data_IF_276835187476
#
_entry.id   IF_276835187476
#
_cell.length_a   1.000
_cell.length_b   1.000
_cell.length_c   1.000
_cell.angle_alpha   90.00
_cell.angle_beta   90.00
_cell.angle_gamma   90.00
#
_symmetry.space_group_name_H-M   'P 1'
#
loop_
_entity.id
_entity.type
_entity.pdbx_description
1 polymer ?
#
# COMPACT_ATOMS: atom_id res chain seq x y z
N UNK A 1 64.68 -11.43 19.84
CA UNK A 1 64.07 -12.63 19.35
C UNK A 1 62.76 -11.80 19.18
N UNK A 2 61.90 -11.80 17.39
CA UNK A 2 62.80 -11.82 16.28
C UNK A 2 61.22 -11.20 15.43
N UNK A 3 61.01 -10.67 14.53
CA UNK A 3 59.94 -10.15 14.13
C UNK A 3 59.75 -10.93 12.84
N UNK A 4 58.66 -11.17 12.87
CA UNK A 4 57.58 -12.23 11.60
C UNK A 4 57.38 -11.43 10.65
N UNK A 5 58.44 -11.25 9.39
CA UNK A 5 58.27 -10.10 8.36
C UNK A 5 57.00 -11.55 7.43
N UNK A 6 55.90 -10.97 6.83
CA UNK A 6 55.11 -11.81 6.29
C UNK A 6 55.08 -10.89 4.41
N UNK A 7 55.56 -11.81 3.32
CA UNK A 7 55.57 -11.37 2.31
C UNK A 7 54.14 -11.71 1.62
N UNK A 8 54.14 -10.34 0.94
CA UNK A 8 52.46 -10.42 0.02
C UNK A 8 52.86 -10.97 -1.56
N UNK A 9 52.44 -12.24 -1.48
CA UNK A 9 52.36 -12.88 -3.06
C UNK A 9 51.86 -12.36 -4.10
N UNK A 10 52.29 -11.89 -5.04
CA UNK A 10 51.61 -11.02 -6.44
C UNK A 10 51.01 -12.07 -7.00
N UNK A 11 49.37 -11.46 -7.39
CA UNK A 11 48.48 -12.59 -8.22
C UNK A 11 49.07 -12.15 -9.73
N UNK A 12 49.26 -12.97 -10.55
CA UNK A 12 49.66 -13.39 -12.05
C UNK A 12 48.49 -13.41 -12.73
N UNK A 13 48.20 -11.78 -13.20
CA UNK A 13 47.04 -11.98 -14.44
C UNK A 13 46.78 -12.61 -15.42
N UNK A 14 45.55 -13.54 -15.92
CA UNK A 14 45.98 -14.34 -16.87
C UNK A 14 45.44 -13.36 -18.17
N UNK A 15 46.34 -13.49 -19.27
CA UNK A 15 46.26 -12.86 -20.49
C UNK A 15 45.10 -13.90 -21.48
N UNK A 16 43.87 -13.15 -21.44
CA UNK A 16 42.76 -13.89 -22.45
C UNK A 16 43.46 -13.68 -23.77
N UNK A 17 43.40 -14.22 -24.51
CA UNK A 17 43.62 -13.92 -25.82
C UNK A 17 42.31 -14.35 -26.57
N UNK A 18 41.13 -13.63 -27.08
CA UNK A 18 39.97 -13.38 -27.75
C UNK A 18 40.49 -13.54 -29.45
N UNK A 19 40.53 -15.13 -30.15
CA UNK A 19 39.83 -14.81 -31.28
C UNK A 19 39.02 -14.05 -31.58
N UNK A 20 38.97 -13.64 -32.90
CA UNK A 20 37.36 -13.15 -32.93
C UNK A 20 36.48 -14.16 -34.20
N UNK A 21 35.86 -15.03 -33.64
CA UNK A 21 34.61 -15.57 -33.93
C UNK A 21 33.95 -14.86 -34.83
N UNK A 22 34.26 -14.71 -36.17
CA UNK A 22 33.08 -14.33 -37.25
C UNK A 22 32.20 -14.79 -37.25
N UNK A 23 30.88 -14.87 -36.56
CA UNK A 23 29.31 -15.38 -36.60
C UNK A 23 28.96 -15.07 -37.79
N UNK A 24 28.69 -16.04 -39.05
CA UNK A 24 27.90 -15.39 -40.18
C UNK A 24 26.68 -15.60 -39.77
N UNK A 25 25.91 -14.41 -39.54
CA UNK A 25 24.75 -14.12 -39.12
C UNK A 25 23.51 -13.79 -40.38
N UNK A 26 23.59 -15.14 -41.71
CA UNK A 26 22.53 -15.09 -42.18
C UNK A 26 21.36 -15.27 -41.19
N UNK A 27 19.94 -14.56 -41.02
CA UNK A 27 19.11 -14.94 -40.81
C UNK A 27 18.04 -14.17 -39.53
N UNK A 28 18.32 -12.27 -39.50
CA UNK A 28 17.57 -11.44 -38.82
C UNK A 28 17.36 -10.86 -39.17
N UNK A 29 17.08 -10.45 -40.64
CA UNK A 29 15.44 -9.45 -40.75
C UNK A 29 14.35 -9.73 -39.76
N UNK A 30 15.08 -9.21 -38.67
CA UNK A 30 13.27 -9.19 -37.46
C UNK A 30 12.53 -8.10 -38.19
N UNK A 31 11.69 -7.96 -38.80
CA UNK A 31 10.65 -7.01 -39.21
C UNK A 31 10.54 -5.79 -38.35
N UNK A 32 11.81 -4.79 -38.30
CA UNK A 32 12.17 -3.31 -37.45
C UNK A 32 11.01 -2.90 -37.09
N UNK A 33 10.34 -2.61 -38.06
CA UNK A 33 8.39 -1.75 -37.76
C UNK A 33 7.95 -2.91 -36.64
N UNK A 34 7.81 -4.10 -37.11
CA UNK A 34 7.51 -5.13 -35.20
C UNK A 34 7.82 -5.01 -33.94
N UNK A 35 9.24 -5.22 -34.53
CA UNK A 35 10.07 -4.38 -33.36
C UNK A 35 10.02 -2.98 -32.39
N UNK A 36 9.84 -2.35 -33.76
CA UNK A 36 9.73 -0.64 -32.74
C UNK A 36 8.37 -0.89 -32.26
N UNK A 37 7.58 -0.95 -33.07
CA UNK A 37 5.88 -1.47 -32.40
C UNK A 37 6.00 -1.65 -31.09
N UNK A 38 6.22 -2.80 -30.95
CA UNK A 38 6.57 -3.78 -29.62
C UNK A 38 7.25 -2.75 -28.43
N UNK A 39 8.31 -2.27 -29.02
CA UNK A 39 9.08 -1.53 -28.15
C UNK A 39 8.60 -0.15 -27.53
N UNK A 40 7.71 0.28 -28.73
CA UNK A 40 6.60 1.35 -28.09
C UNK A 40 5.63 0.88 -27.47
N UNK A 41 4.85 -0.11 -27.36
CA UNK A 41 4.22 -0.53 -26.82
C UNK A 41 4.37 -0.76 -25.46
N UNK A 42 5.53 -1.67 -25.34
CA UNK A 42 6.62 -1.29 -23.82
C UNK A 42 6.84 -0.22 -23.16
N UNK A 43 6.99 0.29 -23.59
CA UNK A 43 7.72 1.99 -23.21
C UNK A 43 6.05 2.85 -22.82
N UNK A 44 5.20 2.53 -23.93
CA UNK A 44 3.91 3.18 -22.86
C UNK A 44 3.50 2.86 -21.82
N UNK A 45 3.35 0.81 -21.64
CA UNK A 45 3.15 0.24 -20.43
C UNK A 45 3.93 1.13 -18.98
N UNK A 46 5.11 1.26 -19.49
CA UNK A 46 6.18 1.41 -18.34
C UNK A 46 5.55 3.13 -17.83
N UNK A 47 5.35 3.90 -18.82
CA UNK A 47 5.13 5.74 -18.89
C UNK A 47 3.78 5.24 -17.84
N UNK A 48 2.67 4.89 -18.37
CA UNK A 48 1.09 4.52 -17.99
C UNK A 48 1.77 4.10 -16.17
N UNK A 49 2.02 2.93 -15.97
CA UNK A 49 2.51 2.56 -14.58
C UNK A 49 3.31 3.69 -13.83
N UNK A 50 4.01 4.20 -13.98
CA UNK A 50 5.03 5.30 -13.73
C UNK A 50 4.32 6.71 -13.10
N UNK A 51 3.07 6.86 -14.31
CA UNK A 51 1.82 7.89 -14.48
C UNK A 51 1.12 8.18 -13.06
N UNK A 52 0.57 6.65 -13.02
CA UNK A 52 -0.66 6.36 -11.81
C UNK A 52 0.65 6.16 -10.34
N UNK A 53 1.97 6.13 -10.61
CA UNK A 53 2.77 5.78 -9.35
C UNK A 53 2.25 4.24 -8.91
N UNK A 54 2.34 3.21 -10.15
CA UNK A 54 2.07 1.78 -9.78
C UNK A 54 3.11 1.07 -8.69
N UNK A 55 2.87 0.81 -8.09
CA UNK A 55 3.77 -0.03 -7.12
C UNK A 55 3.53 -1.89 -6.79
N UNK A 56 4.35 -2.64 -6.97
CA UNK A 56 3.88 -3.85 -7.04
C UNK A 56 5.08 -4.70 -6.24
N UNK A 57 4.62 -5.91 -5.81
CA UNK A 57 4.90 -6.38 -4.91
C UNK A 57 4.96 -7.92 -4.98
N UNK A 58 5.89 -9.40 -5.66
CA UNK A 58 5.59 -10.41 -5.12
C UNK A 58 5.36 -11.31 -3.92
N UNK A 59 4.22 -12.19 -3.71
CA UNK A 59 4.01 -12.27 -2.34
C UNK A 59 4.27 -13.61 -1.90
N UNK A 60 4.48 -14.12 -1.12
CA UNK A 60 4.15 -15.55 -0.57
C UNK A 60 3.19 -16.41 -0.65
N UNK A 61 2.86 -17.89 -1.06
CA UNK A 61 1.57 -18.43 -0.78
C UNK A 61 2.05 -19.51 0.21
N UNK A 62 1.18 -19.71 0.92
CA UNK A 62 1.18 -20.92 2.20
C UNK A 62 -0.17 -21.41 2.75
N UNK A 63 -0.09 -22.88 2.21
CA UNK A 63 -1.48 -23.68 2.83
C UNK A 63 -2.62 -23.04 2.06
N UNK A 64 -2.82 -22.63 0.39
CA UNK A 64 -3.75 -22.12 -0.44
C UNK A 64 -4.21 -20.34 -0.11
N UNK A 65 -3.31 -19.66 0.92
CA UNK A 65 -3.45 -18.61 1.08
C UNK A 65 -2.01 -17.87 0.16
N UNK A 66 -2.24 -16.90 -0.08
CA UNK A 66 -1.44 -15.49 0.11
C UNK A 66 -1.54 -14.62 1.10
N UNK A 67 0.10 -14.37 1.47
CA UNK A 67 0.23 -13.61 2.53
C UNK A 67 0.64 -12.31 2.17
N UNK A 68 0.04 -11.73 2.73
CA UNK A 68 0.27 -10.14 2.36
C UNK A 68 1.07 -9.66 3.70
N UNK A 69 1.83 -9.07 4.14
CA UNK A 69 2.54 -8.12 4.91
C UNK A 69 2.92 -6.96 5.00
N UNK A 70 2.09 -6.58 6.17
CA UNK A 70 2.56 -4.73 6.34
C UNK A 70 2.62 -4.61 7.67
N UNK A 71 3.17 -3.50 7.50
CA UNK A 71 3.88 -2.48 8.17
C UNK A 71 3.03 -1.34 8.34
N UNK A 72 2.42 -1.23 9.79
CA UNK A 72 1.62 0.23 10.06
C UNK A 72 2.75 1.14 10.95
N UNK A 73 2.89 2.33 10.51
CA UNK A 73 4.40 2.92 10.94
C UNK A 73 3.64 4.44 11.24
N UNK A 74 3.83 4.45 12.74
CA UNK A 74 3.50 5.86 13.27
C UNK A 74 4.37 6.68 12.76
N UNK A 75 4.09 7.96 12.27
CA UNK A 75 4.88 9.52 11.97
C UNK A 75 4.22 10.77 12.84
N UNK A 76 5.19 10.92 13.29
CA UNK A 76 5.53 12.85 13.72
C UNK A 76 4.87 13.66 12.66
N UNK A 77 4.29 14.54 13.08
CA UNK A 77 3.82 15.92 11.96
C UNK A 77 3.78 17.18 12.71
N UNK A 78 4.65 17.88 12.75
CA UNK A 78 4.62 19.04 13.39
C UNK A 78 3.71 19.89 13.63
N UNK A 79 3.30 20.12 14.79
CA UNK A 79 1.87 21.15 14.73
C UNK A 79 0.93 20.92 13.98
N UNK A 80 0.94 19.72 13.38
CA UNK A 80 -0.38 19.00 12.30
C UNK A 80 -1.07 17.95 12.96
N UNK A 81 -2.14 17.48 12.86
CA UNK A 81 -3.18 16.27 13.72
C UNK A 81 -3.13 15.53 12.46
N UNK A 82 -3.27 13.95 12.61
CA UNK A 82 -2.95 13.31 11.38
C UNK A 82 -3.83 11.81 11.87
N UNK A 83 -4.03 11.25 11.13
CA UNK A 83 -4.84 10.17 11.43
C UNK A 83 -4.93 9.36 12.70
N UNK A 84 -3.85 8.89 13.20
CA UNK A 84 -4.07 8.45 14.75
C UNK A 84 -4.89 9.98 16.00
N UNK A 85 -4.53 10.48 15.34
CA UNK A 85 -5.19 12.01 16.38
C UNK A 85 -6.92 11.91 16.27
N UNK A 86 -7.25 11.84 14.99
CA UNK A 86 -8.35 11.66 14.69
C UNK A 86 -9.07 10.43 15.02
N UNK A 87 -8.59 9.41 15.05
CA UNK A 87 -8.40 7.96 16.12
C UNK A 87 -8.52 8.47 17.45
N UNK A 88 -7.76 9.04 17.94
CA UNK A 88 -7.62 9.65 19.26
C UNK A 88 -9.01 9.74 19.79
N UNK A 89 -9.70 10.89 18.84
CA UNK A 89 -10.61 11.57 19.26
C UNK A 89 -12.20 10.56 19.40
N UNK A 90 -12.16 9.64 18.96
CA UNK A 90 -13.06 8.95 18.65
C UNK A 90 -13.12 7.65 19.40
N UNK A 91 -12.34 7.17 20.45
CA UNK A 91 -11.35 6.50 20.99
C UNK A 91 -12.09 6.68 22.72
N UNK A 92 -12.43 5.41 23.44
CA UNK A 92 -12.50 6.30 24.92
C UNK A 92 -11.78 5.59 25.53
N UNK A 93 -10.45 5.02 25.03
CA UNK A 93 -9.55 4.55 26.00
C UNK A 93 -8.44 4.09 24.61
N UNK A 94 -7.09 4.42 25.58
CA UNK A 94 -5.61 4.33 24.54
C UNK A 94 -5.31 2.55 24.86
N UNK A 95 -5.80 2.30 25.51
CA UNK A 95 -5.34 0.50 25.51
C UNK A 95 -6.78 -0.57 25.16
N UNK A 96 -7.77 -0.06 25.29
CA UNK A 96 -9.16 -0.82 24.50
C UNK A 96 -8.72 -0.66 22.98
N UNK A 97 -8.89 -2.05 22.59
CA UNK A 97 -9.23 -3.18 21.24
C UNK A 97 -9.70 -2.33 20.67
N UNK A 98 -10.48 -0.81 20.26
CA UNK A 98 -11.44 -0.59 20.06
C UNK A 98 -11.35 -0.18 18.53
N UNK A 99 -10.31 -0.54 17.60
CA UNK A 99 -10.34 -0.30 16.49
C UNK A 99 -10.00 -1.62 15.37
N UNK A 100 -10.32 -1.62 14.45
CA UNK A 100 -10.32 -2.81 13.48
C UNK A 100 -9.46 -2.33 12.01
N UNK A 101 -8.16 -3.00 11.96
CA UNK A 101 -6.90 -3.09 10.66
C UNK A 101 -8.02 -4.62 10.11
N UNK A 102 -8.76 -4.02 8.58
CA UNK A 102 -9.10 -5.03 7.97
C UNK A 102 -9.03 -5.64 6.81
N UNK A 103 -8.51 -6.42 5.75
CA UNK A 103 -8.61 -6.68 4.73
C UNK A 103 -9.83 -7.45 3.78
N UNK A 104 -10.55 -6.43 3.21
CA UNK A 104 -11.77 -6.88 2.94
C UNK A 104 -11.94 -6.99 1.18
N UNK A 105 -12.93 -7.57 1.01
CA UNK A 105 -13.37 -7.41 -0.45
C UNK A 105 -13.49 -5.95 -1.10
N UNK A 106 -13.65 -5.06 -2.05
CA UNK A 106 -14.19 -3.50 -2.39
C UNK A 106 -15.83 -3.85 -1.97
N UNK A 107 -16.78 -4.86 -2.41
CA UNK A 107 -17.56 -4.43 -2.09
C UNK A 107 -18.35 -5.39 -0.21
N UNK A 108 -17.29 -5.42 0.18
CA UNK A 108 -17.37 -5.38 1.69
C UNK A 108 -18.14 -6.49 1.80
N UNK A 109 -18.37 -7.81 1.51
CA UNK A 109 -19.35 -8.91 1.28
C UNK A 109 -18.38 -9.86 1.92
N UNK A 110 -17.38 -10.13 1.86
CA UNK A 110 -16.20 -10.92 2.37
C UNK A 110 -15.02 -10.15 3.19
N UNK A 111 -14.90 -10.57 4.40
CA UNK A 111 -13.71 -9.91 5.19
C UNK A 111 -12.76 -11.30 5.07
N UNK A 112 -11.74 -11.19 4.36
CA UNK A 112 -11.04 -11.58 4.29
C UNK A 112 -9.98 -12.08 5.64
N UNK A 113 -9.83 -11.23 6.28
CA UNK A 113 -8.77 -10.80 7.46
C UNK A 113 -8.95 -9.31 8.40
N UNK A 114 -8.94 -9.48 9.79
CA UNK A 114 -8.79 -8.34 10.43
C UNK A 114 -8.38 -8.54 12.00
N UNK A 115 -7.47 -7.39 12.24
CA UNK A 115 -7.31 -7.49 13.68
C UNK A 115 -7.48 -6.23 14.62
N UNK A 116 -7.96 -6.35 15.91
CA UNK A 116 -8.26 -5.75 16.60
C UNK A 116 -7.14 -5.11 16.94
N UNK A 117 -6.61 -3.72 17.01
CA UNK A 117 -5.68 -2.67 17.58
C UNK A 117 -6.18 -1.91 18.75
N UNK A 118 -5.19 -1.44 19.37
CA UNK A 118 -5.73 -0.03 20.58
C UNK A 118 -4.96 0.88 19.90
N UNK A 119 -5.21 2.26 20.46
CA UNK A 119 -4.21 3.80 19.84
C UNK A 119 -2.61 2.94 20.01
N UNK A 120 -3.10 2.58 21.60
CA UNK A 120 -1.31 2.36 21.98
C UNK A 120 -0.72 1.42 20.80
N UNK A 121 -1.12 0.52 20.26
CA UNK A 121 -0.79 -0.26 19.53
C UNK A 121 -0.10 0.47 18.44
N UNK A 122 -0.89 1.68 17.85
CA UNK A 122 -1.05 1.98 16.61
C UNK A 122 0.19 3.35 16.94
N UNK A 123 0.08 3.83 18.18
CA UNK A 123 1.26 4.42 18.24
C UNK A 123 2.61 4.20 18.23
N UNK A 124 2.83 2.80 18.49
CA UNK A 124 3.96 2.01 18.70
C UNK A 124 3.96 1.03 16.87
N UNK A 125 3.68 0.91 16.43
CA UNK A 125 3.39 0.96 15.29
C UNK A 125 3.43 -1.05 15.37
N UNK A 126 2.42 -1.54 14.07
CA UNK A 126 2.30 -2.76 14.27
C UNK A 126 2.51 -3.18 12.63
N UNK A 127 3.04 -4.60 12.96
CA UNK A 127 3.26 -5.48 11.93
C UNK A 127 2.12 -6.84 11.53
N UNK A 128 1.10 -6.96 10.51
CA UNK A 128 0.54 -8.15 10.92
C UNK A 128 0.77 -8.34 9.19
N UNK A 129 0.18 -9.74 9.06
CA UNK A 129 0.63 -10.62 7.39
C UNK A 129 -1.28 -11.29 7.39
N UNK A 130 -2.18 -10.44 6.57
CA UNK A 130 -3.22 -10.71 6.60
C UNK A 130 -2.98 -11.74 5.23
N UNK A 131 -4.07 -13.17 5.12
CA UNK A 131 -4.26 -14.20 4.73
C UNK A 131 -5.28 -14.20 3.75
N UNK A 132 -5.29 -13.82 2.08
CA UNK A 132 -6.11 -13.83 1.30
C UNK A 132 -6.19 -15.06 1.20
N UNK A 133 -7.06 -16.05 0.61
CA UNK A 133 -7.36 -17.06 -0.21
C UNK A 133 -6.99 -16.83 -1.72
N UNK A 134 -6.23 -17.67 -1.99
CA UNK A 134 -5.64 -17.96 -3.39
C UNK A 134 -6.80 -18.05 -4.35
N UNK A 135 -6.47 -16.83 -5.54
CA UNK A 135 -7.41 -17.23 -6.52
C UNK A 135 -6.54 -16.73 -7.89
N UNK A 136 -7.66 -17.50 -8.71
CA UNK A 136 -6.78 -17.16 -10.42
C UNK A 136 -7.36 -16.38 -11.10
N UNK A 137 -8.38 -15.27 -10.41
CA UNK A 137 -9.04 -14.06 -10.76
C UNK A 137 -8.42 -12.93 -10.17
N UNK A 138 -8.23 -12.15 -10.87
CA UNK A 138 -7.79 -10.69 -9.94
C UNK A 138 -9.15 -10.16 -8.85
N UNK A 139 -8.37 -9.99 -7.92
CA UNK A 139 -9.67 -9.50 -6.67
C UNK A 139 -9.15 -7.95 -6.38
N UNK A 140 -10.45 -6.96 -6.25
CA UNK A 140 -9.87 -6.08 -5.75
C UNK A 140 -10.18 -5.82 -4.37
N UNK A 141 -9.31 -5.67 -3.40
CA UNK A 141 -9.23 -5.36 -2.06
C UNK A 141 -8.93 -4.12 -1.46
N UNK A 142 -9.90 -3.85 -0.03
CA UNK A 142 -9.96 -3.00 0.51
C UNK A 142 -9.36 -3.16 1.97
N UNK A 143 -8.08 -2.10 2.10
CA UNK A 143 -7.72 -2.37 3.42
C UNK A 143 -8.14 -0.58 4.02
N UNK A 144 -8.84 -1.02 5.33
CA UNK A 144 -9.71 -0.47 6.06
C UNK A 144 -9.08 -0.70 7.65
N UNK A 145 -9.26 0.82 7.94
CA UNK A 145 -9.13 1.47 9.82
C UNK A 145 -9.91 2.04 9.97
N UNK A 146 -10.61 1.22 11.03
CA UNK A 146 -12.21 1.56 11.44
C UNK A 146 -12.20 1.94 13.24
N UNK A 147 -13.49 2.00 13.39
CA UNK A 147 -13.91 1.96 14.56
C UNK A 147 -14.50 0.40 14.79
N UNK A 148 -14.40 0.17 15.54
CA UNK A 148 -15.53 -1.36 15.88
C UNK A 148 -15.54 -1.32 17.03
N UNK A 149 -16.07 -0.47 18.16
CA UNK A 149 -16.56 -0.70 19.41
C UNK A 149 -17.38 -1.69 19.63
N UNK A 150 -18.02 -2.59 18.87
CA UNK A 150 -19.13 -3.66 18.98
C UNK A 150 -18.45 -4.78 18.48
N UNK A 151 -17.19 -4.73 18.41
CA UNK A 151 -16.64 -5.88 17.55
C UNK A 151 -17.26 -7.17 16.23
N UNK A 152 -17.65 -6.05 15.58
CA UNK A 152 -18.68 -7.00 14.28
C UNK A 152 -17.44 -7.71 14.07
N UNK A 153 -16.10 -6.87 13.14
CA UNK A 153 -14.94 -7.41 12.51
C UNK A 153 -15.04 -7.19 11.57
N UNK A 154 -15.65 -5.99 10.59
CA UNK A 154 -15.74 -5.86 10.09
C UNK A 154 -16.36 -4.10 9.61
N UNK A 155 -14.95 -3.54 9.17
CA UNK A 155 -15.57 -1.80 8.20
C UNK A 155 -16.59 -1.50 7.75
N UNK A 156 -17.02 -2.51 6.84
CA UNK A 156 -17.99 -2.26 5.52
C UNK A 156 -19.22 -1.64 6.25
N UNK A 157 -19.58 -1.79 7.48
CA UNK A 157 -20.66 -0.71 8.11
C UNK A 157 -20.09 0.54 8.68
N UNK A 158 -19.13 0.61 8.84
CA UNK A 158 -18.64 1.79 9.53
C UNK A 158 -18.89 3.28 8.57
N UNK A 159 -19.44 4.24 9.50
CA UNK A 159 -19.71 5.43 8.04
C UNK A 159 -18.37 6.16 7.57
N UNK A 160 -17.95 6.42 5.96
CA UNK A 160 -17.35 7.03 5.90
C UNK A 160 -17.68 8.50 5.86
N UNK A 161 -16.90 9.36 6.05
CA UNK A 161 -16.91 10.93 6.45
C UNK A 161 -15.43 11.71 6.20
N UNK A 162 -15.68 12.75 5.83
CA UNK A 162 -14.40 13.31 5.87
C UNK A 162 -13.42 13.65 7.18
N UNK A 163 -12.54 13.70 7.01
CA UNK A 163 -11.56 14.05 8.21
C UNK A 163 -11.92 15.47 8.82
N UNK A 164 -12.15 16.74 7.98
CA UNK A 164 -12.91 17.84 8.46
C UNK A 164 -14.41 17.75 9.32
N UNK A 165 -15.05 17.37 9.03
CA UNK A 165 -16.43 17.30 9.14
C UNK A 165 -16.41 16.37 10.50
N UNK A 166 -15.69 14.99 10.51
CA UNK A 166 -15.30 14.48 11.49
C UNK A 166 -14.96 15.55 12.97
N UNK A 167 -13.54 16.29 12.30
CA UNK A 167 -13.04 17.00 13.51
C UNK A 167 -13.85 18.41 13.63
N UNK A 168 -14.72 18.43 13.23
CA UNK A 168 -15.51 19.91 13.31
C UNK A 168 -16.95 19.02 14.17
N UNK A 169 -17.69 17.97 13.85
CA UNK A 169 -18.47 17.29 15.07
C UNK A 169 -17.99 16.95 16.45
N UNK A 170 -16.49 16.49 16.33
CA UNK A 170 -16.59 16.34 17.65
C UNK A 170 -15.70 17.62 18.57
N UNK A 171 -15.01 18.31 17.89
CA UNK A 171 -14.93 20.01 18.50
C UNK A 171 -15.58 20.31 18.83
N UNK A 172 -16.95 20.63 18.39
CA UNK A 172 -18.45 21.49 18.72
C UNK A 172 -18.65 20.65 19.86
N UNK A 173 -19.12 19.90 20.07
CA UNK A 173 -19.76 18.85 20.63
C UNK A 173 -19.35 18.67 22.41
N UNK A 174 -17.99 17.85 22.27
CA UNK A 174 -16.84 17.30 23.02
C UNK A 174 -17.79 15.55 23.19
N UNK A 175 -18.42 15.44 22.74
CA UNK A 175 -19.05 14.42 23.26
C UNK A 175 -18.58 12.94 22.03
N UNK A 176 -18.25 11.95 22.39
CA UNK A 176 -17.66 11.03 21.80
C UNK A 176 -18.81 10.55 20.92
N UNK A 177 -18.00 10.02 19.38
CA UNK A 177 -18.84 9.61 18.42
C UNK A 177 -19.64 8.06 18.79
N UNK A 178 -21.03 8.11 18.45
CA UNK A 178 -21.74 6.86 18.88
C UNK A 178 -21.45 5.87 17.70
N UNK A 179 -21.70 6.49 16.15
CA UNK A 179 -21.46 5.29 15.28
C UNK A 179 -19.70 5.42 15.23
N UNK A 180 -19.59 3.89 13.92
CA UNK A 180 -18.45 3.55 14.13
C UNK A 180 -17.89 4.31 12.62
N UNK A 181 -16.74 4.85 12.30
CA UNK A 181 -15.68 5.65 11.01
C UNK A 181 -14.79 4.51 10.86
N UNK A 182 -14.48 4.95 9.49
CA UNK A 182 -13.38 4.87 8.78
C UNK A 182 -12.32 5.86 8.72
N UNK A 183 -11.45 5.63 9.53
CA UNK A 183 -10.38 6.64 9.37
C UNK A 183 -8.96 6.49 8.40
N UNK A 184 -9.19 5.12 7.85
CA UNK A 184 -8.17 5.01 6.92
C UNK A 184 -8.71 4.16 5.58
N UNK A 185 -8.27 4.48 4.17
CA UNK A 185 -8.41 3.32 3.48
C UNK A 185 -7.29 3.77 2.11
N UNK A 186 -7.28 2.05 1.66
CA UNK A 186 -6.43 1.99 0.54
C UNK A 186 -7.22 0.96 -0.41
N UNK A 187 -7.47 0.91 -1.56
CA UNK A 187 -7.83 0.11 -2.69
C UNK A 187 -5.96 -0.63 -3.32
N UNK A 188 -6.41 -1.77 -2.95
CA UNK A 188 -5.29 -2.92 -3.45
C UNK A 188 -5.94 -3.72 -4.66
N UNK A 189 -5.20 -4.64 -5.38
CA UNK A 189 -5.37 -5.00 -6.44
C UNK A 189 -4.44 -6.23 -6.17
N UNK A 190 -5.04 -7.73 -6.01
CA UNK A 190 -4.65 -8.51 -5.55
C UNK A 190 -4.35 -9.40 -7.09
N UNK A 191 -3.61 -9.64 -7.74
CA UNK A 191 -3.67 -10.76 -9.43
C UNK A 191 -3.03 -12.03 -8.87
N UNK A 192 -3.16 -13.00 -9.11
CA UNK A 192 -2.71 -14.17 -8.28
C UNK A 192 -2.09 -14.29 -6.96
N UNK A 193 -0.52 -13.95 -6.71
CA UNK A 193 0.12 -13.69 -5.75
C UNK A 193 1.21 -12.62 -5.98
N UNK A 194 0.70 -11.60 -6.75
CA UNK A 194 1.01 -10.12 -6.87
C UNK A 194 0.13 -9.17 -6.21
N UNK A 195 0.56 -8.28 -5.08
CA UNK A 195 -0.43 -7.05 -5.03
C UNK A 195 0.27 -5.88 -5.33
N UNK A 196 -0.67 -5.27 -5.90
CA UNK A 196 -0.44 -3.44 -6.84
C UNK A 196 -1.49 -2.72 -5.52
N UNK A 197 -0.82 -1.58 -5.83
CA UNK A 197 -1.32 -0.49 -5.33
C UNK A 197 -0.57 0.75 -5.88
N UNK A 198 -1.12 1.95 -5.88
CA UNK A 198 -1.29 3.03 -7.05
C UNK A 198 -1.40 4.18 -6.18
N UNK A 199 -1.71 5.23 -6.25
CA UNK A 199 -0.92 6.80 -5.65
C UNK A 199 -2.78 6.88 -5.44
N UNK A 200 -2.83 7.08 -3.81
CA UNK A 200 -4.46 7.51 -3.61
C UNK A 200 -4.79 8.95 -3.17
N UNK A 201 -3.48 9.66 -3.30
CA UNK A 201 -3.45 10.85 -3.06
C UNK A 201 -3.47 11.71 -4.35
N UNK A 202 -3.64 11.52 -5.12
CA UNK A 202 -3.87 12.37 -6.58
C UNK A 202 -5.29 11.83 -7.02
N UNK A 203 -6.16 13.12 -7.29
CA UNK A 203 -7.63 13.07 -7.68
C UNK A 203 -8.10 13.41 -9.07
N UNK A 204 -6.84 14.22 -10.15
CA UNK A 204 -6.60 15.00 -11.23
C UNK A 204 -7.73 13.85 -12.43
N UNK A 205 -8.82 14.28 -13.03
CA UNK A 205 -9.13 13.63 -13.96
C UNK A 205 -8.96 12.68 -14.99
N UNK A 206 -7.48 13.27 -15.25
CA UNK A 206 -6.13 12.20 -16.04
C UNK A 206 -6.01 11.64 -15.24
N UNK A 207 -5.19 11.47 -14.09
CA UNK A 207 -5.32 10.67 -13.40
C UNK A 207 -5.78 9.48 -13.37
N UNK A 208 -7.26 9.72 -12.46
CA UNK A 208 -8.75 8.61 -12.56
C UNK A 208 -8.52 8.44 -13.93
N UNK A 209 -8.14 8.86 -15.00
CA UNK A 209 -8.54 8.01 -16.21
C UNK A 209 -7.71 7.08 -16.79
N UNK A 210 -6.21 7.61 -16.45
CA UNK A 210 -5.21 6.49 -16.40
C UNK A 210 -5.15 5.88 -15.75
N UNK A 211 -5.05 5.25 -14.44
CA UNK A 211 -5.75 4.41 -13.47
C UNK A 211 -7.05 3.58 -13.76
N UNK A 212 -7.77 4.38 -14.10
CA UNK A 212 -9.16 3.49 -14.55
C UNK A 212 -9.05 2.33 -16.10
N UNK A 213 -8.63 2.74 -16.57
CA UNK A 213 -8.15 2.26 -18.87
C UNK A 213 -6.90 1.09 -17.96
N UNK A 214 -5.57 1.23 -17.03
CA UNK A 214 -4.91 0.45 -16.56
C UNK A 214 -5.87 -0.81 -15.86
N UNK A 215 -6.62 -0.31 -14.93
CA UNK A 215 -7.43 -1.14 -13.74
C UNK A 215 -8.36 -1.90 -14.98
N UNK A 216 -8.85 -1.78 -15.79
CA UNK A 216 -9.90 -2.07 -16.88
C UNK A 216 -9.14 -3.25 -17.21
N UNK A 217 -7.61 -3.08 -18.13
CA UNK A 217 -6.76 -4.01 -19.07
C UNK A 217 -6.37 -5.24 -17.55
N UNK A 218 -6.51 -4.89 -16.37
CA UNK A 218 -5.85 -6.21 -15.57
C UNK A 218 -7.22 -6.74 -14.70
N UNK A 219 -8.16 -6.19 -15.40
CA UNK A 219 -9.94 -6.78 -15.21
C UNK A 219 -10.55 -6.50 -13.78
N UNK A 220 -10.19 -5.54 -13.36
CA UNK A 220 -11.31 -4.87 -12.10
C UNK A 220 -11.99 -4.47 -12.44
N UNK A 221 -13.21 -4.68 -11.61
CA UNK A 221 -14.82 -4.34 -11.79
C UNK A 221 -14.62 -2.32 -11.78
N UNK A 222 -15.42 -2.19 -12.71
CA UNK A 222 -15.37 -0.35 -12.29
C UNK A 222 -16.35 0.14 -11.32
N UNK A 223 -17.07 -0.54 -10.65
CA UNK A 223 -17.80 -0.42 -10.01
C UNK A 223 -16.92 0.06 -8.34
N UNK A 224 -15.94 -0.77 -8.11
CA UNK A 224 -14.77 -1.36 -7.58
C UNK A 224 -14.19 0.19 -7.44
N UNK A 225 -13.75 0.79 -8.53
CA UNK A 225 -12.95 1.76 -8.95
C UNK A 225 -13.66 2.75 -8.43
N UNK A 226 -15.04 2.79 -9.28
CA UNK A 226 -15.72 4.20 -8.82
C UNK A 226 -15.66 4.62 -6.97
N UNK A 227 -16.12 2.98 -6.41
CA UNK A 227 -16.03 3.58 -5.24
C UNK A 227 -15.03 3.66 -4.20
N UNK A 228 -13.75 3.39 -4.87
CA UNK A 228 -12.34 3.44 -4.03
C UNK A 228 -11.70 5.13 -4.75
N UNK A 229 -12.15 5.55 -5.56
CA UNK A 229 -11.92 7.29 -6.11
C UNK A 229 -12.96 7.68 -5.25
N UNK A 230 -13.65 7.37 -4.99
CA UNK A 230 -15.23 8.31 -4.08
C UNK A 230 -14.67 8.26 -2.53
N UNK A 231 -14.32 6.89 -1.52
CA UNK A 231 -13.69 6.78 -0.76
C UNK A 231 -12.61 7.43 -0.27
N UNK A 232 -11.69 7.46 -1.28
CA UNK A 232 -10.12 7.88 -1.29
C UNK A 232 -9.94 9.81 -1.13
N UNK A 233 -10.88 10.46 -2.01
CA UNK A 233 -11.15 11.50 -1.85
C UNK A 233 -12.07 11.97 -0.66
N UNK A 234 -12.88 11.29 -0.22
CA UNK A 234 -13.31 11.70 1.41
C UNK A 234 -12.63 11.68 2.50
N UNK A 235 -11.25 10.48 2.57
CA UNK A 235 -10.91 10.17 3.45
C UNK A 235 -9.12 10.14 3.18
N UNK A 236 -8.40 10.61 2.23
CA UNK A 236 -7.33 11.12 1.79
C UNK A 236 -6.50 10.37 2.64
N UNK A 237 -6.26 9.34 2.29
CA UNK A 237 -5.67 8.81 3.40
C UNK A 237 -4.01 8.63 2.71
N UNK A 238 -3.01 8.60 3.49
CA UNK A 238 -1.72 8.55 2.85
C UNK A 238 -1.38 7.45 2.14
N UNK A 239 -0.87 7.22 1.18
CA UNK A 239 -0.63 6.20 -0.39
C UNK A 239 0.39 4.99 0.59
N UNK A 240 0.31 3.62 0.68
CA UNK A 240 1.00 3.01 0.91
C UNK A 240 2.11 2.90 0.19
N UNK A 241 3.45 2.28 0.60
CA UNK A 241 5.04 2.23 -0.11
C UNK A 241 4.81 0.40 -0.23
N UNK A 242 5.79 0.19 -0.86
CA UNK A 242 6.14 -1.16 -0.98
C UNK A 242 7.62 -0.90 -0.74
N UNK A 243 8.15 -1.45 0.43
CA UNK A 243 9.62 -2.20 0.51
C UNK A 243 9.90 -3.09 0.89
N UNK A 244 10.92 -3.68 0.50
CA UNK A 244 11.42 -5.50 0.75
C UNK A 244 10.53 -6.17 1.27
N UNK A 245 9.24 -6.35 0.15
CA UNK A 245 8.09 -6.89 0.03
C UNK A 245 7.40 -6.61 0.79
N UNK A 246 7.09 -6.12 1.64
CA UNK A 246 6.24 -5.70 2.73
C UNK A 246 6.21 -4.23 2.20
N UNK A 247 4.14 -4.26 2.43
CA UNK A 247 3.14 -3.03 2.40
C UNK A 247 3.62 -1.79 3.95
N UNK A 248 4.38 -1.05 3.14
CA UNK A 248 4.40 -0.21 4.57
C UNK A 248 3.32 1.09 4.45
N UNK A 249 2.43 1.48 5.40
CA UNK A 249 1.50 2.61 5.53
C UNK A 249 1.83 3.27 6.74
N UNK A 250 2.08 4.37 6.55
CA UNK A 250 2.51 5.58 7.29
C UNK A 250 1.17 6.50 8.19
N UNK A 251 1.03 6.50 8.99
CA UNK A 251 0.02 6.71 10.20
C UNK A 251 0.19 7.94 10.84
N UNK A 252 -0.35 9.14 10.31
CA UNK A 252 0.66 10.60 11.03
C UNK A 252 -0.27 10.76 11.91
N UNK A 253 0.76 11.84 12.86
CA UNK A 253 0.08 11.65 14.51
C UNK A 253 0.88 13.09 14.76
N UNK A 254 0.54 14.14 15.36
CA UNK A 254 0.64 15.41 15.82
C UNK A 254 2.44 15.03 17.01
N UNK A 255 3.18 15.73 16.61
CA UNK A 255 4.46 15.50 17.62
C UNK A 255 4.33 16.53 19.10
N UNK A 256 4.00 15.68 20.25
CA UNK A 256 3.87 16.07 21.22
C UNK A 256 4.66 16.88 21.93
N UNK A 257 5.78 17.55 21.52
CA UNK A 257 6.40 18.29 21.43
C UNK A 257 6.04 20.33 21.29
N UNK A 258 5.32 19.95 20.31
CA UNK A 258 4.37 20.58 19.86
C UNK A 258 3.23 21.25 20.64
N UNK A 259 2.83 21.10 21.55
CA UNK A 259 1.99 21.63 22.34
C UNK A 259 2.93 21.64 24.10
N UNK A 260 3.87 21.78 23.75
CA UNK A 260 4.67 21.76 25.08
C UNK A 260 4.74 23.10 25.38
N UNK A 261 4.59 23.75 24.51
CA UNK A 261 4.97 25.10 24.80
C UNK A 261 3.64 26.33 24.61
N UNK A 262 2.44 25.72 24.98
CA UNK A 262 1.50 27.08 25.32
C UNK A 262 1.01 26.14 26.59
#
# INVERSE_FOLDING_TARGET
MGPASSTATAEKKPEIKTEPTILNGSGLTQNSAAFANEMLAARRGVAVKSAIGLKSAQLKTAGGKVLIPFDFIPHKLWCQGGDIDTMKYASSSRTEKEFLISLESMDGKQVNEGVHVSLNDLYKGISHVFKVSASTSTKSLALRICADKKKRGTCSSAKVIDQTTLNENMGATGEKPKEDYVFYFQHMILAKDKIQTYRSDVFTDNFKKSVTQFMTQEKVDSKDLQWAFRTTKIIRSNPPDIMDGKIRLTLPYNDPRCMAGR
#
